data_IF_381859864607
#
_entry.id   IF_381859864607
#
_cell.length_a   1.000
_cell.length_b   1.000
_cell.length_c   1.000
_cell.angle_alpha   90.00
_cell.angle_beta   90.00
_cell.angle_gamma   90.00
#
_symmetry.space_group_name_H-M   'P 1'
#
loop_
_entity.id
_entity.type
_entity.pdbx_description
1 polymer ?
#
# COMPACT_ATOMS: atom_id res chain seq x y z
N UNK A 1 20.17 -9.47 -3.18
CA UNK A 1 19.59 -8.78 -2.46
C UNK A 1 19.23 -9.52 -1.43
N UNK A 2 19.03 -8.28 -0.24
CA UNK A 2 18.83 -8.38 0.96
C UNK A 2 17.47 -7.91 1.09
N UNK A 3 16.91 -8.75 1.92
CA UNK A 3 15.46 -8.55 2.67
C UNK A 3 14.46 -9.31 3.65
N UNK A 4 13.77 -9.87 3.13
CA UNK A 4 13.29 -11.28 4.20
C UNK A 4 13.56 -12.45 3.41
N UNK A 5 14.21 -13.24 5.07
CA UNK A 5 14.99 -14.47 4.88
C UNK A 5 14.08 -15.39 3.20
N UNK A 6 13.22 -15.28 3.07
CA UNK A 6 12.69 -15.66 1.73
C UNK A 6 13.40 -14.80 0.21
N UNK A 7 13.20 -13.25 0.43
CA UNK A 7 14.05 -12.51 -0.69
C UNK A 7 15.44 -12.30 -0.47
N UNK A 8 16.43 -12.68 0.61
CA UNK A 8 17.64 -12.85 0.19
C UNK A 8 18.49 -13.53 -0.13
N UNK A 9 18.85 -13.55 -1.75
CA UNK A 9 19.31 -14.35 -2.62
C UNK A 9 20.79 -14.27 -1.96
N UNK A 10 21.36 -15.82 -1.25
CA UNK A 10 22.54 -15.89 -0.70
C UNK A 10 23.66 -16.24 -1.52
N UNK A 11 23.37 -16.69 -2.87
CA UNK A 11 24.49 -16.41 -3.96
C UNK A 11 24.44 -15.51 -4.24
N UNK A 12 25.43 -14.87 -4.51
CA UNK A 12 25.53 -13.16 -5.34
C UNK A 12 26.10 -13.59 -6.37
N UNK A 13 25.13 -12.84 -7.64
CA UNK A 13 25.59 -12.71 -9.24
C UNK A 13 26.68 -12.02 -9.40
N UNK A 14 27.66 -12.83 -10.12
CA UNK A 14 28.91 -11.77 -10.63
C UNK A 14 28.60 -11.92 -12.10
N UNK A 15 29.39 -10.93 -12.30
CA UNK A 15 29.67 -10.67 -14.04
C UNK A 15 30.89 -11.64 -14.19
N UNK A 16 31.80 -11.28 -15.60
CA UNK A 16 32.73 -11.86 -16.15
C UNK A 16 33.40 -10.75 -16.11
N UNK A 17 34.76 -10.62 -15.70
CA UNK A 17 35.77 -9.61 -15.73
C UNK A 17 35.86 -9.11 -16.99
N UNK A 18 36.44 -7.47 -17.49
CA UNK A 18 36.98 -7.36 -18.81
C UNK A 18 37.91 -6.73 -18.51
N UNK A 19 38.96 -7.92 -18.84
CA UNK A 19 40.24 -7.22 -18.89
C UNK A 19 40.62 -5.89 -19.85
N UNK A 20 41.45 -5.19 -19.50
CA UNK A 20 41.75 -3.97 -20.49
C UNK A 20 41.16 -3.02 -20.62
N UNK A 21 39.65 -2.59 -20.07
CA UNK A 21 39.08 -1.59 -19.85
C UNK A 21 38.34 -1.00 -18.66
N UNK A 22 39.39 0.06 -18.01
CA UNK A 22 38.86 0.49 -17.01
C UNK A 22 37.98 1.64 -17.29
N UNK A 23 37.78 1.97 -18.50
CA UNK A 23 36.78 3.57 -18.48
C UNK A 23 35.47 3.44 -18.66
N UNK A 24 35.17 2.37 -19.51
CA UNK A 24 33.48 2.29 -19.70
C UNK A 24 33.70 0.29 -20.18
N UNK A 25 33.45 -0.45 -19.01
CA UNK A 25 33.64 -1.85 -19.42
C UNK A 25 32.50 -2.26 -19.83
N UNK A 26 31.73 -3.12 -20.89
CA UNK A 26 30.37 -3.31 -21.24
C UNK A 26 30.60 -5.01 -21.05
N UNK A 27 29.29 -5.05 -20.02
CA UNK A 27 29.38 -6.26 -19.13
C UNK A 27 27.87 -6.87 -20.08
N UNK A 28 28.21 -7.55 -21.51
CA UNK A 28 27.25 -8.05 -22.50
C UNK A 28 26.49 -9.50 -21.91
N UNK A 29 26.13 -9.35 -20.72
CA UNK A 29 25.87 -10.79 -20.39
C UNK A 29 23.94 -10.86 -19.69
N UNK A 30 23.50 -12.61 -19.45
CA UNK A 30 22.33 -12.34 -18.92
C UNK A 30 22.00 -11.68 -18.11
N UNK A 31 20.72 -11.46 -18.18
CA UNK A 31 19.74 -10.44 -17.46
C UNK A 31 19.78 -11.23 -15.20
N UNK A 32 20.31 -10.61 -14.53
CA UNK A 32 20.31 -10.92 -13.18
C UNK A 32 18.66 -11.08 -12.86
N UNK A 33 17.94 -12.45 -12.43
CA UNK A 33 16.96 -12.56 -12.28
C UNK A 33 16.71 -12.70 -11.06
N UNK A 34 15.36 -12.02 -10.37
CA UNK A 34 15.39 -12.14 -9.30
C UNK A 34 13.89 -12.82 -8.99
N UNK A 35 13.67 -13.90 -9.31
CA UNK A 35 12.50 -14.73 -9.68
C UNK A 35 10.89 -14.50 -8.95
N UNK A 36 11.70 -14.09 -7.23
CA UNK A 36 10.40 -13.95 -6.58
C UNK A 36 11.06 -13.29 -5.49
N UNK A 37 10.45 -11.93 -5.16
CA UNK A 37 10.11 -10.74 -4.10
C UNK A 37 9.06 -11.18 -3.88
N UNK A 38 8.84 -11.67 -2.01
CA UNK A 38 7.79 -11.16 -1.14
C UNK A 38 7.25 -9.90 -0.86
N UNK A 39 8.39 -9.50 -0.07
CA UNK A 39 7.88 -8.19 0.26
C UNK A 39 9.35 -7.02 -0.09
N UNK A 40 8.62 -6.40 -1.11
CA UNK A 40 9.36 -5.74 -2.29
C UNK A 40 10.17 -4.27 -1.10
N UNK A 41 9.11 -3.68 -0.30
CA UNK A 41 9.42 -2.51 1.02
C UNK A 41 10.07 -2.85 1.82
N UNK A 42 10.82 -4.08 2.02
CA UNK A 42 11.96 -4.38 3.36
C UNK A 42 12.66 -5.00 2.24
N UNK A 43 13.09 -5.33 0.82
CA UNK A 43 14.01 -5.46 0.08
C UNK A 43 14.86 -4.24 -0.39
N UNK A 44 16.58 -4.70 -0.74
CA UNK A 44 17.16 -4.01 -0.94
C UNK A 44 18.25 -4.48 -1.78
N UNK A 45 18.37 -3.65 -3.31
CA UNK A 45 19.25 -4.34 -4.20
C UNK A 45 20.91 -3.67 -3.92
N UNK A 46 21.79 -4.43 -3.56
CA UNK A 46 23.18 -3.94 -2.99
C UNK A 46 23.67 -4.52 -4.67
N UNK A 47 25.08 -3.53 -5.22
CA UNK A 47 25.47 -3.68 -6.56
C UNK A 47 26.74 -3.26 -5.89
N UNK A 48 27.89 -3.89 -6.10
CA UNK A 48 29.63 -3.95 -5.58
C UNK A 48 29.72 -3.83 -7.17
N UNK A 49 31.30 -3.11 -7.07
CA UNK A 49 32.50 -3.11 -8.64
C UNK A 49 33.34 -3.06 -8.12
N UNK A 50 33.99 -4.69 -8.39
CA UNK A 50 35.44 -5.05 -8.32
C UNK A 50 36.39 -4.65 -8.67
N UNK A 51 37.67 -4.75 -8.73
CA UNK A 51 39.01 -4.60 -9.12
C UNK A 51 39.21 -6.35 -9.39
N UNK A 52 40.02 -6.69 -10.31
CA UNK A 52 40.42 -7.94 -10.77
C UNK A 52 41.41 -8.53 -9.67
N UNK A 53 41.62 -7.74 -8.72
CA UNK A 53 42.24 -7.94 -7.05
C UNK A 53 41.35 -8.19 -6.06
N UNK A 54 39.81 -7.90 -6.58
CA UNK A 54 39.40 -8.12 -5.77
C UNK A 54 38.66 -7.50 -4.39
N UNK A 55 39.50 -6.18 -4.71
CA UNK A 55 39.17 -4.77 -4.22
C UNK A 55 37.89 -4.25 -4.60
N UNK A 56 37.07 -4.05 -3.71
CA UNK A 56 35.67 -3.39 -4.07
C UNK A 56 36.04 -1.47 -4.34
N UNK A 57 36.14 -1.23 -5.60
CA UNK A 57 35.87 0.06 -5.93
C UNK A 57 34.84 1.13 -5.44
N UNK A 58 33.52 0.43 -5.62
CA UNK A 58 32.77 1.18 -4.81
C UNK A 58 31.25 0.35 -5.12
N UNK A 59 30.84 0.61 -4.39
CA UNK A 59 29.01 -0.35 -4.15
C UNK A 59 28.20 1.20 -4.25
N UNK A 60 26.60 0.44 -4.22
CA UNK A 60 25.41 1.09 -4.04
C UNK A 60 24.43 0.06 -3.67
N UNK A 61 23.56 1.01 -2.78
CA UNK A 61 22.19 0.01 -2.06
C UNK A 61 21.21 0.68 -2.68
N UNK A 62 19.86 -0.28 -3.05
CA UNK A 62 18.76 0.99 -3.72
C UNK A 62 17.67 -0.21 -2.90
N UNK A 63 16.82 0.57 -2.31
CA UNK A 63 15.57 -0.20 -1.82
C UNK A 63 14.80 -0.22 -2.87
N UNK A 64 14.04 -1.96 -3.38
CA UNK A 64 13.05 -1.70 -4.20
C UNK A 64 11.85 -1.27 -4.64
N UNK A 65 11.43 -0.64 -3.68
CA UNK A 65 10.33 0.62 -3.14
C UNK A 65 10.23 1.39 -4.45
N UNK A 66 11.99 2.13 -4.52
CA UNK A 66 11.73 3.36 -5.28
C UNK A 66 12.60 3.16 -5.97
N UNK A 67 12.30 1.24 -7.05
CA UNK A 67 13.41 1.40 -8.37
C UNK A 67 12.09 1.78 -9.44
N UNK A 68 13.04 2.51 -10.33
CA UNK A 68 12.22 2.42 -11.45
C UNK A 68 12.60 1.69 -13.04
N UNK A 69 11.54 1.19 -13.85
CA UNK A 69 12.42 0.47 -14.95
C UNK A 69 12.81 1.52 -15.74
N UNK A 70 13.76 0.97 -16.94
CA UNK A 70 14.47 1.03 -17.91
C UNK A 70 15.75 1.89 -18.01
N UNK A 71 16.63 2.06 -18.76
CA UNK A 71 17.89 2.49 -18.34
C UNK A 71 18.22 3.56 -17.85
N UNK A 72 18.99 3.64 -16.63
CA UNK A 72 19.59 3.94 -15.67
C UNK A 72 20.71 4.25 -15.19
N UNK A 73 21.21 5.66 -15.08
CA UNK A 73 22.78 5.24 -14.55
C UNK A 73 22.32 5.68 -12.76
N UNK A 74 23.82 5.15 -12.33
CA UNK A 74 23.77 4.81 -11.09
C UNK A 74 25.45 4.61 -10.50
N UNK A 75 25.27 5.93 -9.51
CA UNK A 75 25.93 6.68 -9.25
C UNK A 75 27.00 6.00 -7.88
N UNK A 76 28.28 5.50 -7.82
CA UNK A 76 28.35 4.72 -6.78
C UNK A 76 28.70 5.43 -5.91
N UNK A 77 29.27 4.97 -4.73
CA UNK A 77 29.39 5.34 -3.38
C UNK A 77 31.01 4.71 -2.93
N UNK A 78 31.51 5.00 -1.90
CA UNK A 78 32.50 3.99 -1.29
C UNK A 78 31.98 3.15 -0.28
N UNK A 79 32.78 2.50 0.44
CA UNK A 79 32.74 0.98 0.79
C UNK A 79 31.80 1.82 2.27
N UNK A 80 32.81 3.19 2.75
CA UNK A 80 32.13 4.07 4.11
C UNK A 80 30.71 4.65 3.42
N UNK A 81 29.98 3.99 2.52
CA UNK A 81 28.56 4.85 1.92
C UNK A 81 28.71 6.16 1.35
N UNK A 82 30.04 6.91 1.37
CA UNK A 82 30.23 8.13 0.73
C UNK A 82 30.21 8.76 -0.92
N UNK A 83 29.23 9.60 -1.20
CA UNK A 83 29.11 9.86 -2.47
C UNK A 83 30.26 9.99 -3.09
N UNK A 84 30.52 9.07 -4.36
CA UNK A 84 31.46 9.39 -5.84
C UNK A 84 31.06 9.92 -6.74
N UNK A 85 32.00 11.23 -6.95
CA UNK A 85 31.26 12.11 -8.23
C UNK A 85 31.44 11.52 -9.84
N UNK A 86 32.56 10.55 -10.07
CA UNK A 86 32.54 10.15 -11.44
C UNK A 86 32.23 8.61 -11.88
N UNK A 87 32.01 7.42 -10.83
CA UNK A 87 32.17 6.46 -10.93
C UNK A 87 30.37 6.14 -11.20
N UNK A 88 30.02 5.73 -12.08
CA UNK A 88 28.42 5.65 -12.65
C UNK A 88 27.99 4.37 -13.47
N UNK A 89 27.18 3.50 -13.01
CA UNK A 89 27.00 1.98 -13.60
C UNK A 89 25.77 2.51 -14.67
N UNK A 90 25.52 2.22 -15.75
CA UNK A 90 24.54 2.26 -16.75
C UNK A 90 24.26 0.20 -16.21
N UNK A 91 22.55 0.75 -16.68
CA UNK A 91 22.16 -0.66 -16.44
C UNK A 91 20.23 -0.31 -16.49
N UNK A 92 19.71 -1.67 -17.48
CA UNK A 92 18.58 -1.69 -18.03
C UNK A 92 17.70 -2.54 -16.85
N UNK A 93 16.70 -1.48 -16.34
CA UNK A 93 16.08 -2.50 -14.89
C UNK A 93 14.40 -2.95 -15.49
N UNK A 94 14.44 -3.78 -15.55
CA UNK A 94 12.68 -4.63 -15.93
C UNK A 94 11.93 -5.18 -14.38
N UNK A 95 10.85 -4.91 -14.28
CA UNK A 95 10.15 -5.14 -13.19
C UNK A 95 9.35 -5.55 -13.79
N UNK A 96 8.57 -6.90 -13.26
CA UNK A 96 7.90 -7.59 -13.40
C UNK A 96 6.81 -8.05 -12.16
N UNK A 97 6.08 -8.48 -12.67
CA UNK A 97 4.43 -9.26 -11.43
C UNK A 97 4.97 -10.19 -11.86
N UNK A 98 5.53 -10.74 -10.10
CA UNK A 98 5.79 -12.11 -9.91
C UNK A 98 4.08 -13.27 -10.54
N UNK A 99 4.05 -14.36 -11.53
CA UNK A 99 3.04 -14.59 -11.90
C UNK A 99 3.71 -16.37 -10.76
N UNK A 100 2.62 -16.83 -10.44
CA UNK A 100 3.37 -18.14 -9.55
C UNK A 100 3.13 -19.40 -10.74
N UNK A 101 3.90 -20.49 -11.22
CA UNK A 101 4.05 -21.14 -12.30
C UNK A 101 2.12 -21.65 -12.15
N UNK A 102 1.87 -22.28 -13.55
CA UNK A 102 1.00 -22.72 -13.50
C UNK A 102 -0.16 -21.70 -14.01
N UNK A 103 0.20 -20.33 -13.80
CA UNK A 103 -1.20 -19.18 -13.70
C UNK A 103 -0.58 -18.50 -15.04
N UNK A 104 0.25 -18.46 -16.16
CA UNK A 104 1.27 -17.67 -16.92
C UNK A 104 -0.25 -17.44 -17.88
N UNK A 105 -1.18 -18.45 -18.19
CA UNK A 105 -2.34 -18.61 -18.97
C UNK A 105 -3.21 -17.90 -18.52
N UNK A 106 -3.41 -17.90 -17.35
CA UNK A 106 -4.51 -17.00 -16.43
C UNK A 106 -3.86 -15.70 -16.84
N UNK A 107 -2.74 -15.22 -16.52
CA UNK A 107 -2.68 -14.16 -16.22
C UNK A 107 -2.69 -13.48 -17.95
N UNK A 108 -2.32 -14.10 -18.52
CA UNK A 108 -2.16 -13.59 -20.09
C UNK A 108 -3.92 -13.32 -20.55
N UNK A 109 -4.36 -14.39 -20.60
CA UNK A 109 -6.14 -14.25 -20.49
C UNK A 109 -6.65 -12.60 -19.90
N UNK A 110 -6.00 -12.65 -18.62
CA UNK A 110 -6.45 -11.26 -18.30
C UNK A 110 -5.76 -10.32 -19.09
N UNK A 111 -5.00 -10.23 -19.03
CA UNK A 111 -3.76 -9.22 -19.46
C UNK A 111 -3.99 -8.70 -21.06
N UNK A 112 -4.81 -9.69 -22.08
CA UNK A 112 -5.55 -9.62 -23.17
C UNK A 112 -7.14 -9.83 -23.32
N UNK A 113 -7.52 -8.73 -22.95
CA UNK A 113 -9.06 -9.30 -22.92
C UNK A 113 -9.81 -9.18 -24.82
N UNK A 114 -9.19 -8.74 -25.86
CA UNK A 114 -9.44 -8.66 -26.85
C UNK A 114 -8.71 -10.52 -27.48
N UNK A 115 -8.29 -11.19 -27.05
CA UNK A 115 -7.98 -12.71 -27.46
C UNK A 115 -9.12 -13.38 -27.12
N UNK A 116 -9.93 -13.31 -26.18
CA UNK A 116 -10.85 -14.21 -25.98
C UNK A 116 -11.74 -14.31 -27.30
N UNK A 117 -12.03 -13.18 -27.79
CA UNK A 117 -13.71 -13.22 -28.73
C UNK A 117 -12.75 -14.25 -29.96
N UNK A 118 -10.86 -14.45 -30.26
CA UNK A 118 -10.82 -14.86 -31.13
C UNK A 118 -10.76 -16.46 -31.21
N UNK A 119 -10.11 -16.37 -30.14
CA UNK A 119 -10.27 -17.84 -29.65
C UNK A 119 -11.67 -18.28 -29.56
N UNK A 120 -12.54 -18.00 -28.66
CA UNK A 120 -13.96 -18.94 -28.92
C UNK A 120 -14.39 -18.62 -30.29
N UNK A 121 -13.98 -17.85 -31.12
CA UNK A 121 -14.47 -17.88 -32.72
C UNK A 121 -13.81 -19.13 -33.43
N UNK A 122 -12.75 -19.22 -32.97
CA UNK A 122 -11.97 -20.38 -33.76
C UNK A 122 -12.57 -21.39 -33.05
N UNK A 123 -12.69 -21.65 -31.72
CA UNK A 123 -13.16 -22.94 -31.45
C UNK A 123 -14.72 -23.12 -31.56
N UNK A 124 -15.43 -21.91 -32.13
CA UNK A 124 -16.66 -22.07 -32.75
C UNK A 124 -16.68 -22.49 -34.20
N UNK A 125 -15.64 -22.51 -34.90
CA UNK A 125 -15.78 -22.70 -36.27
C UNK A 125 -15.17 -24.18 -36.64
N UNK A 126 -14.19 -24.63 -35.39
CA UNK A 126 -14.03 -26.12 -35.50
C UNK A 126 -14.98 -26.68 -34.70
N UNK A 127 -15.84 -26.10 -34.11
CA UNK A 127 -17.18 -26.70 -32.98
C UNK A 127 -18.25 -27.04 -34.42
N UNK A 128 -18.28 -26.09 -35.04
CA UNK A 128 -19.50 -25.54 -36.06
C UNK A 128 -18.81 -27.02 -37.20
N UNK A 129 -17.60 -27.19 -37.81
CA UNK A 129 -16.86 -27.83 -39.07
C UNK A 129 -17.22 -29.22 -38.67
N UNK A 130 -17.15 -29.94 -37.44
CA UNK A 130 -17.55 -31.07 -36.50
C UNK A 130 -18.72 -31.48 -36.60
N UNK A 131 -20.15 -30.95 -36.60
CA UNK A 131 -21.52 -31.28 -37.16
C UNK A 131 -21.84 -31.63 -35.81
N UNK A 132 -21.41 -31.08 -34.54
CA UNK A 132 -22.53 -31.32 -33.08
C UNK A 132 -23.34 -30.62 -32.21
N UNK A 133 -24.48 -30.90 -33.28
CA UNK A 133 -25.94 -29.93 -32.53
C UNK A 133 -25.98 -30.81 -31.10
N UNK A 134 -25.48 -29.36 -30.20
CA UNK A 134 -25.89 -30.31 -28.41
C UNK A 134 -27.17 -29.31 -28.35
N UNK A 135 -28.25 -30.03 -27.77
CA UNK A 135 -29.72 -29.81 -27.65
C UNK A 135 -29.37 -28.72 -26.46
N UNK A 136 -30.28 -27.97 -26.27
CA UNK A 136 -30.23 -26.58 -25.46
C UNK A 136 -30.82 -26.34 -24.12
N UNK A 137 -30.27 -27.63 -23.03
CA UNK A 137 -30.35 -27.43 -21.87
C UNK A 137 -29.60 -27.36 -21.16
N UNK A 138 -28.16 -26.86 -21.61
CA UNK A 138 -27.26 -26.62 -20.73
C UNK A 138 -26.20 -25.30 -20.62
N UNK A 139 -26.74 -24.41 -21.99
CA UNK A 139 -26.34 -23.31 -22.54
C UNK A 139 -27.17 -22.23 -21.29
N UNK A 140 -28.68 -22.21 -20.97
CA UNK A 140 -29.78 -21.34 -20.20
C UNK A 140 -28.63 -21.57 -18.71
N UNK A 141 -28.69 -22.96 -18.03
CA UNK A 141 -27.79 -23.06 -17.01
C UNK A 141 -26.57 -22.12 -16.39
N UNK A 142 -25.57 -21.96 -18.02
CA UNK A 142 -24.28 -21.53 -17.93
C UNK A 142 -24.51 -19.80 -18.11
N UNK A 143 -25.27 -19.66 -18.89
CA UNK A 143 -25.47 -18.27 -18.84
C UNK A 143 -26.38 -17.47 -17.71
N UNK A 144 -27.13 -18.21 -16.82
CA UNK A 144 -27.61 -17.20 -15.85
C UNK A 144 -26.21 -17.47 -14.57
N UNK A 145 -25.06 -17.94 -14.70
CA UNK A 145 -23.73 -17.92 -13.90
C UNK A 145 -23.12 -17.12 -14.27
N UNK A 146 -22.77 -16.68 -16.17
CA UNK A 146 -22.09 -15.80 -16.29
C UNK A 146 -22.68 -14.03 -15.88
N UNK A 147 -24.05 -14.32 -16.01
CA UNK A 147 -24.79 -12.96 -15.45
C UNK A 147 -24.99 -12.51 -14.63
N UNK A 148 -24.66 -12.98 -13.38
CA UNK A 148 -24.61 -13.39 -11.54
C UNK A 148 -23.30 -12.78 -11.41
N UNK A 149 -22.48 -13.38 -12.29
CA UNK A 149 -20.82 -12.71 -12.12
C UNK A 149 -20.24 -11.65 -13.01
N UNK A 150 -21.43 -10.72 -13.76
CA UNK A 150 -20.98 -9.60 -14.23
C UNK A 150 -21.50 -8.27 -13.50
N UNK A 151 -22.43 -8.53 -12.22
CA UNK A 151 -22.56 -7.88 -11.27
C UNK A 151 -21.53 -7.08 -10.56
N UNK A 152 -21.28 -6.38 -10.17
CA UNK A 152 -20.27 -5.93 -9.74
C UNK A 152 -20.11 -6.11 -8.11
N UNK A 153 -19.31 -7.25 -7.58
CA UNK A 153 -19.06 -7.19 -6.28
C UNK A 153 -18.80 -5.60 -5.30
N UNK A 154 -19.71 -5.34 -4.68
CA UNK A 154 -19.74 -4.30 -4.11
C UNK A 154 -18.16 -4.25 -3.10
N UNK A 155 -17.38 -3.38 -3.75
CA UNK A 155 -15.94 -2.88 -2.81
C UNK A 155 -16.33 -2.16 -1.61
N UNK A 156 -16.09 -1.70 -0.95
CA UNK A 156 -16.26 -0.98 0.09
C UNK A 156 -14.55 -0.19 -0.09
N UNK A 157 -14.26 1.26 -0.14
CA UNK A 157 -12.94 1.46 0.23
C UNK A 157 -12.88 1.17 1.46
N UNK A 158 -11.13 0.47 1.54
CA UNK A 158 -10.76 0.14 2.45
C UNK A 158 -10.47 1.14 3.47
N UNK A 159 -10.53 1.43 5.14
CA UNK A 159 -10.69 2.03 5.67
C UNK A 159 -9.25 2.33 6.50
N UNK A 160 -8.26 3.20 5.91
CA UNK A 160 -6.80 3.02 6.65
C UNK A 160 -6.27 4.78 7.36
N UNK A 161 -5.39 4.32 8.01
CA UNK A 161 -5.46 5.56 8.35
C UNK A 161 -5.17 7.12 7.44
N UNK A 162 -4.35 7.47 6.59
CA UNK A 162 -4.58 8.07 5.64
C UNK A 162 -5.69 8.66 4.83
N UNK A 163 -7.01 7.96 4.48
CA UNK A 163 -8.29 7.91 4.40
C UNK A 163 -9.12 8.88 5.20
N UNK A 164 -8.93 8.14 6.97
CA UNK A 164 -9.54 8.59 7.68
C UNK A 164 -8.66 10.29 8.33
N UNK A 165 -7.99 10.35 7.54
CA UNK A 165 -7.26 11.85 8.11
C UNK A 165 -7.55 13.08 6.57
N UNK A 166 -7.98 12.48 5.48
CA UNK A 166 -8.52 13.21 4.62
C UNK A 166 -10.37 13.49 5.01
N UNK A 167 -10.07 12.97 5.62
CA UNK A 167 -12.27 13.24 6.27
C UNK A 167 -12.46 14.70 6.59
N UNK A 168 -13.44 14.92 6.01
CA UNK A 168 -13.56 16.59 6.34
C UNK A 168 -13.89 17.08 7.86
N UNK A 169 -14.34 15.50 8.54
CA UNK A 169 -14.54 15.67 10.00
C UNK A 169 -13.27 15.50 10.96
N UNK A 170 -12.37 15.39 10.12
CA UNK A 170 -11.08 15.12 10.81
C UNK A 170 -10.24 16.73 11.68
N UNK A 171 -11.03 17.31 11.98
CA UNK A 171 -10.45 18.63 12.59
C UNK A 171 -9.30 18.91 13.55
N UNK A 172 -8.92 17.90 14.34
CA UNK A 172 -7.82 17.98 15.04
C UNK A 172 -6.20 18.01 13.96
N UNK A 173 -5.95 17.23 13.30
CA UNK A 173 -4.89 17.57 12.37
C UNK A 173 -4.14 19.08 12.40
N UNK A 174 -5.22 19.78 11.87
CA UNK A 174 -4.73 21.30 11.75
C UNK A 174 -4.41 21.70 13.10
N UNK A 175 -5.13 21.59 14.43
CA UNK A 175 -5.19 22.45 15.63
C UNK A 175 -4.08 21.53 15.95
N UNK A 176 -3.25 20.18 15.65
CA UNK A 176 -2.06 19.70 16.18
C UNK A 176 -0.77 20.35 15.68
N UNK A 177 -0.87 20.48 14.30
CA UNK A 177 0.17 21.03 13.11
C UNK A 177 0.35 22.63 14.20
N UNK A 178 -0.43 23.73 14.18
CA UNK A 178 -0.54 24.80 14.69
C UNK A 178 0.56 24.36 16.32
N UNK A 179 -0.08 23.63 16.81
CA UNK A 179 0.08 23.93 18.32
C UNK A 179 2.12 23.28 17.91
N UNK A 180 2.59 22.42 17.77
CA UNK A 180 3.78 22.12 17.08
C UNK A 180 4.76 23.54 16.44
N UNK A 181 3.81 23.96 15.60
CA UNK A 181 4.76 25.12 14.69
C UNK A 181 4.80 26.09 16.09
N UNK A 182 3.94 26.25 16.50
CA UNK A 182 3.94 27.14 18.15
C UNK A 182 4.98 27.24 18.91
N UNK A 183 5.12 25.71 19.50
CA UNK A 183 6.18 25.34 20.20
C UNK A 183 7.71 25.64 19.40
N UNK A 184 7.80 25.09 18.30
CA UNK A 184 9.25 25.25 17.31
C UNK A 184 9.68 26.35 17.47
N UNK A 185 8.65 27.15 16.94
CA UNK A 185 8.65 28.60 17.51
C UNK A 185 9.18 29.09 18.58
N UNK A 186 8.84 28.28 19.64
CA UNK A 186 9.45 29.00 21.01
C UNK A 186 10.61 28.49 21.50
N UNK A 187 10.95 27.43 20.44
CA UNK A 187 12.86 26.77 21.04
C UNK A 187 13.30 27.22 20.38
N UNK A 188 12.60 27.78 18.77
CA UNK A 188 13.75 28.29 18.17
C UNK A 188 14.73 29.97 18.67
N UNK A 189 13.45 30.60 19.00
CA UNK A 189 13.69 31.81 19.60
C UNK A 189 14.80 31.48 21.43
N UNK A 190 14.59 30.05 21.73
CA UNK A 190 15.14 30.23 22.80
C UNK A 190 16.28 29.60 23.03
N UNK A 191 16.33 28.85 21.72
CA UNK A 191 18.11 28.52 20.87
C UNK A 191 18.69 30.01 20.60
N UNK A 192 18.09 30.86 19.50
CA UNK A 192 18.60 32.18 19.14
C UNK A 192 19.20 33.05 20.53
N UNK A 193 18.42 33.14 21.36
CA UNK A 193 18.93 33.91 22.64
C UNK A 193 20.06 33.55 23.21
N UNK A 194 19.73 32.25 23.67
CA UNK A 194 20.92 31.40 24.35
C UNK A 194 22.62 31.61 23.45
N UNK A 195 22.11 31.57 22.02
CA UNK A 195 23.18 31.59 21.05
C UNK A 195 24.26 32.67 21.31
N UNK A 196 23.21 33.63 21.36
CA UNK A 196 23.80 35.44 21.44
C UNK A 196 24.46 35.78 22.51
N UNK A 197 23.53 35.21 23.82
CA UNK A 197 24.44 35.42 25.06
C UNK A 197 25.59 34.65 24.92
N UNK A 198 25.69 33.16 24.57
CA UNK A 198 26.94 32.72 24.44
C UNK A 198 28.11 33.02 23.64
N UNK A 199 27.76 33.51 22.41
CA UNK A 199 28.87 34.37 21.39
C UNK A 199 29.57 35.87 22.20
N UNK A 200 28.44 36.60 23.14
CA UNK A 200 29.04 37.74 23.36
C UNK A 200 29.68 37.42 24.40
N UNK A 201 29.58 36.53 25.20
CA UNK A 201 30.52 36.23 26.60
C UNK A 201 31.81 35.65 25.97
N UNK A 202 31.76 34.86 25.22
CA UNK A 202 33.32 34.17 24.26
C UNK A 202 34.09 35.66 24.17
N UNK A 203 33.35 35.94 22.47
CA UNK A 203 33.65 37.97 22.36
C UNK A 203 34.43 38.58 23.29
N UNK A 204 34.11 38.84 24.64
CA UNK A 204 34.25 39.30 25.34
C UNK A 204 35.69 38.64 26.04
N UNK A 205 35.38 37.32 26.39
CA UNK A 205 36.42 36.79 26.96
C UNK A 205 37.90 36.86 25.95
N UNK A 206 37.22 36.97 24.72
CA UNK A 206 38.86 36.37 23.36
C UNK A 206 39.04 38.07 22.91
N UNK A 207 38.61 38.80 23.36
CA UNK A 207 38.99 40.24 22.96
C UNK A 207 40.43 40.61 23.63
N UNK A 208 41.13 41.27 22.70
CA UNK A 208 42.89 41.65 22.91
C UNK A 208 43.33 40.45 23.51
N UNK A 209 43.00 39.09 23.74
CA UNK A 209 43.88 37.88 23.75
C UNK A 209 44.78 37.12 22.81
N UNK A 210 45.87 36.88 22.71
CA UNK A 210 46.77 36.39 21.88
C UNK A 210 46.29 34.24 21.04
N UNK A 211 46.23 34.18 20.02
CA UNK A 211 45.57 32.68 20.43
C UNK A 211 46.33 31.64 20.95
N UNK A 212 47.44 31.84 21.45
CA UNK A 212 48.15 30.59 21.94
C UNK A 212 47.96 30.75 23.18
N UNK A 213 47.46 32.25 23.75
CA UNK A 213 47.39 32.07 25.48
C UNK A 213 46.15 31.54 25.76
N UNK A 214 45.11 31.87 24.86
CA UNK A 214 43.31 31.54 24.72
C UNK A 214 43.17 29.76 24.55
N UNK A 215 43.93 28.71 24.32
CA UNK A 215 44.06 27.89 23.85
C UNK A 215 44.36 26.85 25.18
N UNK A 216 45.22 27.96 25.98
CA UNK A 216 45.64 27.06 27.68
C UNK A 216 44.74 27.60 28.34
N UNK A 217 44.18 28.91 28.12
CA UNK A 217 43.15 29.91 29.20
C UNK A 217 41.81 28.89 29.89
N UNK A 218 42.38 28.55 31.09
CA UNK A 218 41.35 27.61 32.14
C UNK A 218 40.34 28.21 32.27
N UNK A 219 39.55 29.51 32.12
CA UNK A 219 38.51 30.27 32.56
C UNK A 219 37.92 30.27 30.88
N UNK A 220 38.88 30.09 29.73
CA UNK A 220 37.48 30.23 28.34
C UNK A 220 37.31 28.54 28.23
N UNK A 221 38.26 27.34 28.58
CA UNK A 221 38.02 25.89 28.99
C UNK A 221 36.60 25.66 29.62
N UNK A 222 36.88 26.37 30.80
CA UNK A 222 35.44 26.37 31.55
C UNK A 222 34.09 27.09 31.27
N UNK A 223 34.39 28.21 30.85
CA UNK A 223 33.56 28.67 29.75
C UNK A 223 32.71 28.10 28.75
N UNK A 224 33.75 27.54 27.80
CA UNK A 224 33.47 26.55 26.91
C UNK A 224 32.17 25.59 27.42
N UNK A 225 32.63 25.08 28.17
CA UNK A 225 32.15 23.65 29.02
C UNK A 225 31.18 23.83 29.42
N UNK A 226 30.62 24.98 30.18
CA UNK A 226 29.31 25.45 30.77
C UNK A 226 28.26 25.99 29.67
N UNK A 227 28.53 26.54 28.81
CA UNK A 227 28.05 26.97 27.79
C UNK A 227 27.48 25.17 27.06
N UNK A 228 28.67 24.93 26.93
CA UNK A 228 27.83 23.51 26.25
C UNK A 228 26.94 22.80 26.70
N UNK A 229 26.80 22.71 28.29
CA UNK A 229 26.63 22.06 29.23
C UNK A 229 24.92 22.63 29.20
N UNK A 230 24.62 23.71 29.16
CA UNK A 230 23.49 24.55 29.11
C UNK A 230 22.94 24.35 27.62
N UNK A 231 23.56 24.61 26.69
CA UNK A 231 23.17 23.73 25.50
C UNK A 231 22.38 22.51 25.41
N UNK A 232 23.10 21.94 25.71
CA UNK A 232 22.89 20.40 25.79
C UNK A 232 21.37 20.19 26.61
N UNK A 233 21.30 20.83 27.66
CA UNK A 233 20.13 20.68 28.69
C UNK A 233 18.87 21.77 28.25
N UNK A 234 19.30 22.45 27.36
CA UNK A 234 17.83 23.17 26.78
C UNK A 234 17.52 22.15 25.75
N UNK A 235 18.73 21.44 24.42
CA UNK A 235 18.21 21.01 23.53
C UNK A 235 17.11 19.25 24.26
N UNK A 236 17.96 18.69 25.28
CA UNK A 236 17.49 17.84 25.81
C UNK A 236 16.10 18.53 26.34
N UNK A 237 15.63 19.39 27.26
CA UNK A 237 14.40 19.89 27.08
C UNK A 237 13.55 20.08 26.24
N UNK A 238 14.15 20.60 24.75
CA UNK A 238 13.20 21.20 23.58
C UNK A 238 12.37 19.97 22.96
N UNK A 239 13.80 18.80 23.11
CA UNK A 239 13.08 16.89 22.31
C UNK A 239 12.41 16.58 23.04
N UNK A 240 12.56 16.37 24.78
CA UNK A 240 11.46 15.91 25.18
C UNK A 240 9.94 16.69 25.23
N UNK A 241 10.10 18.32 25.57
CA UNK A 241 8.49 18.83 25.34
C UNK A 241 7.96 18.25 23.74
N UNK A 242 8.85 18.15 22.74
CA UNK A 242 8.28 17.99 21.44
C UNK A 242 7.68 16.22 21.34
N UNK A 243 8.59 15.30 21.77
CA UNK A 243 8.09 13.88 22.32
C UNK A 243 6.89 13.98 22.94
N UNK A 244 6.77 14.39 23.83
CA UNK A 244 5.74 14.42 24.89
C UNK A 244 4.31 15.22 24.61
N UNK A 245 3.95 16.44 23.61
CA UNK A 245 3.17 16.60 22.40
C UNK A 245 2.84 15.78 21.55
N UNK A 246 3.96 15.19 20.63
CA UNK A 246 3.74 14.01 19.58
C UNK A 246 3.17 13.05 19.94
N UNK A 247 3.75 12.65 21.29
CA UNK A 247 3.02 11.13 21.73
C UNK A 247 1.22 11.66 22.37
N UNK A 248 1.05 12.79 22.49
CA UNK A 248 -0.27 13.22 23.51
C UNK A 248 -0.89 13.10 22.56
N UNK A 249 -0.60 14.05 20.90
CA UNK A 249 -1.56 14.28 19.73
C UNK A 249 -1.41 12.63 19.33
N UNK A 250 -0.44 11.69 19.15
CA UNK A 250 -0.93 10.56 18.94
C UNK A 250 -1.99 9.66 19.21
N UNK A 251 -1.95 9.68 20.58
CA UNK A 251 -2.85 9.37 21.62
C UNK A 251 -4.59 9.94 21.22
N UNK A 252 -4.21 11.23 21.58
CA UNK A 252 -5.54 12.13 21.21
C UNK A 252 -6.05 11.76 20.12
N UNK A 253 -5.14 11.58 18.75
CA UNK A 253 -5.68 11.07 17.87
C UNK A 253 -6.41 9.88 17.37
N UNK A 254 -5.63 8.84 18.37
CA UNK A 254 -6.09 7.61 18.75
C UNK A 254 -7.94 7.40 18.78
N UNK A 255 -8.42 8.67 20.07
CA UNK A 255 -9.75 8.41 20.46
C UNK A 255 -10.72 8.77 18.64
N UNK A 256 -10.20 9.96 17.98
CA UNK A 256 -10.99 10.54 16.89
C UNK A 256 -11.11 9.63 16.37
N UNK A 257 -9.76 9.25 15.56
CA UNK A 257 -9.51 8.34 14.39
C UNK A 257 -10.17 6.87 15.07
N UNK A 258 -10.84 6.59 16.26
CA UNK A 258 -12.21 5.19 16.23
C UNK A 258 -12.87 6.02 16.42
N UNK A 259 -13.98 7.41 16.38
CA UNK A 259 -14.90 8.06 15.98
C UNK A 259 -15.21 8.02 14.85
N UNK A 260 -14.21 8.37 13.74
CA UNK A 260 -14.57 8.53 12.71
C UNK A 260 -14.37 7.04 12.02
N UNK A 261 -13.96 5.65 12.14
CA UNK A 261 -14.09 4.37 11.70
C UNK A 261 -15.41 4.40 12.29
N UNK A 262 -16.54 4.29 12.94
CA UNK A 262 -17.57 4.19 13.54
C UNK A 262 -18.55 4.50 12.18
N UNK A 263 -18.14 6.11 12.41
CA UNK A 263 -19.29 6.86 11.25
C UNK A 263 -18.87 6.18 9.93
N UNK A 264 -17.45 5.76 9.54
CA UNK A 264 -17.42 5.81 7.75
C UNK A 264 -18.05 4.11 7.90
N UNK A 265 -17.77 3.62 9.37
CA UNK A 265 -18.08 1.78 8.83
C UNK A 265 -20.19 1.96 8.95
N UNK A 266 -20.52 3.01 9.86
CA UNK A 266 -22.00 3.04 9.17
C UNK A 266 -22.86 3.62 8.69
N UNK A 267 -21.98 4.61 7.58
CA UNK A 267 -21.73 4.73 6.17
C UNK A 267 -21.70 3.39 5.29
N UNK A 268 -20.85 2.84 5.17
CA UNK A 268 -20.90 1.43 4.53
C UNK A 268 -21.50 0.63 4.60
N UNK A 269 -22.30 0.51 5.82
CA UNK A 269 -23.41 -0.22 6.65
C UNK A 269 -24.73 0.20 5.25
N UNK A 270 -25.01 1.41 5.35
CA UNK A 270 -25.89 2.07 4.95
C UNK A 270 -26.13 1.84 3.69
N UNK A 271 -24.96 2.36 2.91
CA UNK A 271 -24.88 1.72 1.28
C UNK A 271 -24.43 0.15 0.93
N UNK A 272 -24.64 -0.67 1.42
CA UNK A 272 -24.75 -1.88 1.76
C UNK A 272 -26.18 -2.57 1.83
N UNK A 273 -27.12 -1.78 2.67
CA UNK A 273 -28.41 -1.87 3.11
C UNK A 273 -29.00 -1.09 1.31
N UNK A 274 -28.95 -0.12 1.35
CA UNK A 274 -29.22 0.21 0.12
C UNK A 274 -29.20 -0.33 -1.21
N UNK A 275 -28.17 -0.72 -1.42
CA UNK A 275 -27.77 -1.70 -2.79
C UNK A 275 -28.34 -3.44 -3.08
N UNK A 276 -28.76 -3.82 -1.11
CA UNK A 276 -29.48 -4.82 -0.94
C UNK A 276 -31.01 -4.76 -1.09
N UNK A 277 -31.72 -3.81 -0.97
CA UNK A 277 -32.78 -3.02 -1.16
C UNK A 277 -32.85 -2.82 -3.14
N UNK A 278 -32.19 -2.66 -3.48
CA UNK A 278 -32.11 -2.26 -4.86
C UNK A 278 -32.41 -3.66 -5.94
N UNK A 279 -31.57 -4.24 -5.47
CA UNK A 279 -31.53 -5.66 -5.82
C UNK A 279 -32.71 -6.81 -5.07
N UNK A 280 -33.49 -6.54 -4.30
CA UNK A 280 -34.74 -6.98 -3.96
C UNK A 280 -35.32 -6.19 -4.79
N UNK A 281 -35.88 -5.38 -5.05
CA UNK A 281 -36.98 -4.40 -5.92
C UNK A 281 -36.39 -4.83 -7.59
N UNK A 282 -35.21 -5.15 -8.03
CA UNK A 282 -34.84 -5.24 -9.20
C UNK A 282 -35.56 -6.75 -9.71
N UNK A 283 -34.89 -7.76 -8.72
CA UNK A 283 -35.41 -9.20 -8.79
C UNK A 283 -36.71 -9.17 -8.41
N UNK A 284 -37.82 -8.68 -7.92
CA UNK A 284 -39.14 -8.66 -7.79
C UNK A 284 -39.96 -8.35 -9.27
N UNK A 285 -39.12 -6.90 -9.63
CA UNK A 285 -38.98 -6.46 -11.20
C UNK A 285 -39.44 -7.72 -12.35
N UNK A 286 -38.00 -8.21 -12.25
CA UNK A 286 -37.88 -9.77 -12.90
C UNK A 286 -38.92 -10.60 -12.53
N UNK A 287 -38.76 -10.53 -11.63
CA UNK A 287 -40.08 -11.86 -11.13
C UNK A 287 -41.41 -11.77 -11.74
N UNK A 288 -42.08 -10.52 -11.77
CA UNK A 288 -43.01 -9.70 -12.64
C UNK A 288 -42.96 -10.17 -14.40
N UNK A 289 -42.12 -9.53 -14.65
CA UNK A 289 -42.27 -9.74 -16.13
C UNK A 289 -41.63 -11.15 -16.66
N UNK A 290 -41.13 -12.14 -16.04
CA UNK A 290 -40.94 -13.35 -15.91
C UNK A 290 -42.15 -14.06 -16.48
N UNK A 291 -42.87 -13.67 -15.63
CA UNK A 291 -44.59 -13.99 -15.33
C UNK A 291 -45.58 -13.75 -16.00
N UNK A 292 -45.75 -12.78 -16.71
CA UNK A 292 -46.41 -12.01 -18.09
C UNK A 292 -45.80 -12.35 -19.08
N UNK A 293 -44.65 -12.92 -19.17
CA UNK A 293 -44.03 -13.10 -20.71
C UNK A 293 -44.17 -14.86 -20.62
N UNK A 294 -44.10 -15.42 -19.74
CA UNK A 294 -44.48 -16.85 -19.46
C UNK A 294 -46.16 -17.30 -19.85
N UNK A 295 -47.06 -15.95 -19.38
CA UNK A 295 -48.48 -15.89 -19.40
C UNK A 295 -48.34 -15.91 -21.08
N UNK A 296 -47.82 -14.65 -21.91
CA UNK A 296 -48.12 -14.54 -23.49
C UNK A 296 -47.37 -15.57 -24.12
N UNK A 297 -46.02 -16.48 -23.42
CA UNK A 297 -45.81 -17.63 -24.93
C UNK A 297 -46.94 -18.88 -24.34
N UNK A 298 -47.71 -19.32 -23.07
CA UNK A 298 -48.48 -20.58 -23.34
C UNK A 298 -49.74 -19.76 -24.14
N UNK A 299 -50.18 -18.51 -24.12
CA UNK A 299 -51.41 -18.06 -24.81
C UNK A 299 -50.64 -17.85 -26.66
N UNK A 300 -49.45 -17.89 -27.00
CA UNK A 300 -49.35 -17.60 -28.29
C UNK A 300 -48.54 -19.23 -29.16
N UNK A 301 -48.59 -20.36 -27.84
CA UNK A 301 -48.45 -21.32 -27.91
C UNK A 301 -49.51 -22.34 -28.98
N UNK A 302 -48.96 -22.33 -30.17
CA UNK A 302 -49.62 -23.05 -32.01
C UNK A 302 -49.96 -24.37 -31.42
N UNK A 303 -48.99 -25.03 -30.71
CA UNK A 303 -49.19 -26.47 -29.98
C UNK A 303 -50.39 -27.44 -29.09
N UNK A 304 -51.23 -25.72 -28.55
CA UNK A 304 -51.89 -25.77 -27.60
C UNK A 304 -53.43 -25.46 -28.21
N UNK A 305 -54.21 -26.18 -28.41
CA UNK A 305 -55.22 -26.16 -29.67
C UNK A 305 -56.89 -25.72 -28.80
N UNK A 306 -56.71 -26.81 -27.45
CA UNK A 306 -58.00 -25.76 -26.82
C UNK A 306 -57.35 -25.20 -25.29
N UNK A 307 -58.91 -24.16 -25.01
CA UNK A 307 -58.68 -23.43 -24.10
C UNK A 307 -58.25 -24.03 -22.97
N UNK A 308 -59.00 -25.43 -22.34
CA UNK A 308 -57.96 -25.59 -21.82
C UNK A 308 -56.87 -26.79 -21.22
N UNK A 309 -56.33 -27.42 -22.36
CA UNK A 309 -55.17 -27.22 -22.72
C UNK A 309 -53.89 -25.68 -22.31
N UNK A 310 -54.33 -24.53 -22.63
CA UNK A 310 -53.99 -23.58 -22.43
C UNK A 310 -53.55 -23.48 -20.74
N UNK A 311 -55.21 -23.17 -20.23
CA UNK A 311 -55.39 -23.45 -18.69
C UNK A 311 -54.78 -24.23 -17.73
N UNK A 312 -54.45 -25.48 -18.32
CA UNK A 312 -53.74 -26.50 -17.74
C UNK A 312 -51.49 -26.40 -17.60
N UNK A 313 -51.62 -25.95 -19.11
CA UNK A 313 -50.04 -25.59 -19.35
C UNK A 313 -49.78 -24.22 -18.10
N UNK A 314 -50.62 -23.34 -18.47
CA UNK A 314 -50.53 -21.94 -17.76
C UNK A 314 -50.37 -22.51 -16.16
N UNK A 315 -51.38 -23.10 -15.39
CA UNK A 315 -51.07 -23.64 -14.21
C UNK A 315 -50.03 -24.43 -13.94
N UNK A 316 -49.49 -25.29 -14.62
CA UNK A 316 -48.08 -26.17 -14.60
C UNK A 316 -46.77 -24.96 -14.41
N UNK A 317 -47.21 -23.89 -15.35
CA UNK A 317 -45.97 -22.94 -15.43
C UNK A 317 -45.91 -21.76 -14.31
N UNK A 318 -47.00 -21.98 -13.79
CA UNK A 318 -47.03 -20.49 -12.79
C UNK A 318 -46.60 -21.46 -11.60
N UNK A 319 -46.83 -22.99 -11.53
CA UNK A 319 -46.34 -23.37 -10.05
C UNK A 319 -44.88 -23.85 -10.40
N UNK A 320 -44.67 -24.19 -11.54
CA UNK A 320 -42.87 -24.01 -11.40
C UNK A 320 -42.19 -23.01 -11.11
N UNK A 321 -42.87 -21.42 -12.42
CA UNK A 321 -42.43 -20.09 -11.82
C UNK A 321 -42.46 -19.89 -10.07
N UNK A 322 -43.65 -20.25 -9.31
CA UNK A 322 -43.57 -20.07 -7.72
C UNK A 322 -42.19 -21.20 -6.96
N UNK A 323 -41.88 -22.02 -7.56
CA UNK A 323 -41.02 -22.74 -7.05
C UNK A 323 -39.89 -21.80 -7.33
N UNK A 324 -39.14 -21.70 -8.45
CA UNK A 324 -38.16 -20.56 -8.98
C UNK A 324 -38.09 -19.35 -7.71
N UNK A 325 -39.20 -18.75 -7.79
CA UNK A 325 -38.78 -17.54 -7.56
C UNK A 325 -38.74 -17.45 -5.87
N UNK A 326 -39.10 -18.68 -5.06
CA UNK A 326 -38.92 -19.09 -3.96
C UNK A 326 -37.11 -19.46 -3.68
N UNK A 327 -36.78 -20.35 -4.78
CA UNK A 327 -35.23 -20.57 -4.54
C UNK A 327 -34.42 -19.10 -5.06
N UNK A 328 -34.92 -18.45 -5.90
CA UNK A 328 -33.88 -16.99 -5.91
C UNK A 328 -33.67 -16.16 -5.27
N UNK A 329 -35.26 -15.88 -4.50
CA UNK A 329 -35.32 -15.44 -2.71
C UNK A 329 -34.29 -15.85 -1.62
N UNK A 330 -34.36 -17.03 -1.91
CA UNK A 330 -33.39 -18.13 -0.72
C UNK A 330 -31.76 -17.80 -1.02
N UNK A 331 -31.68 -17.86 -2.40
CA UNK A 331 -30.02 -17.54 -2.85
C UNK A 331 -29.47 -15.97 -2.44
N UNK A 332 -30.95 -14.81 -2.97
CA UNK A 332 -30.55 -13.68 -2.65
C UNK A 332 -29.99 -13.70 -0.98
N UNK A 333 -31.19 -13.78 -0.34
CA UNK A 333 -30.67 -13.67 1.39
C UNK A 333 -29.20 -14.16 1.83
N UNK A 334 -28.82 -15.97 1.22
CA UNK A 334 -28.07 -16.08 1.73
C UNK A 334 -26.69 -15.39 1.27
N UNK A 335 -26.81 -14.68 -0.21
CA UNK A 335 -25.73 -13.78 -0.73
C UNK A 335 -25.54 -12.30 0.19
N UNK A 336 -27.07 -11.34 0.70
CA UNK A 336 -26.80 -10.57 1.39
C UNK A 336 -26.20 -10.84 3.06
N UNK A 337 -26.65 -12.10 3.40
CA UNK A 337 -25.99 -12.47 4.61
C UNK A 337 -24.65 -12.44 4.62
N UNK A 338 -24.31 -13.41 3.50
CA UNK A 338 -22.57 -13.51 3.17
C UNK A 338 -21.72 -12.19 3.44
N UNK A 339 -22.45 -11.60 2.09
CA UNK A 339 -22.16 -9.83 2.17
C UNK A 339 -21.65 -9.06 3.38
N UNK A 340 -23.23 -9.16 4.27
CA UNK A 340 -22.91 -8.48 5.41
C UNK A 340 -21.68 -9.23 6.57
N UNK A 341 -22.13 -10.15 6.51
CA UNK A 341 -20.89 -10.62 7.77
C UNK A 341 -19.37 -10.55 6.95
N UNK A 342 -19.27 -10.92 5.51
CA UNK A 342 -17.58 -10.25 4.89
C UNK A 342 -17.53 -8.57 5.58
N UNK A 343 -18.31 -7.63 5.34
CA UNK A 343 -18.67 -6.28 5.76
C UNK A 343 -17.84 -6.56 7.00
N UNK A 344 -19.13 -7.03 7.90
CA UNK A 344 -18.22 -6.95 9.59
C UNK A 344 -16.99 -7.18 9.99
N UNK A 345 -16.43 -8.60 9.32
CA UNK A 345 -15.20 -9.40 9.63
C UNK A 345 -14.24 -7.69 9.03
N UNK A 346 -14.43 -7.12 7.96
CA UNK A 346 -13.58 -6.62 7.50
C UNK A 346 -13.22 -5.39 8.29
N UNK A 347 -14.61 -4.93 8.89
CA UNK A 347 -15.09 -3.53 9.71
C UNK A 347 -13.91 -3.85 10.85
N UNK A 348 -14.12 -5.11 11.78
CA UNK A 348 -13.46 -5.69 12.67
C UNK A 348 -11.90 -5.51 12.63
N UNK A 349 -11.70 -5.99 11.68
CA UNK A 349 -9.64 -6.18 10.81
C UNK A 349 -9.16 -4.58 10.89
N UNK A 350 -10.37 -3.81 10.69
CA UNK A 350 -9.62 -2.81 10.05
C UNK A 350 -9.75 -1.70 11.47
N UNK A 351 -10.25 -2.16 12.74
CA UNK A 351 -10.08 -1.53 13.86
C UNK A 351 -8.93 -2.23 14.39
N UNK A 352 -8.77 -3.26 14.36
CA UNK A 352 -7.83 -3.57 14.82
C UNK A 352 -6.26 -3.42 14.39
N UNK A 353 -6.21 -3.17 13.61
CA UNK A 353 -5.29 -2.48 12.28
C UNK A 353 -4.71 -1.30 12.90
N UNK A 354 -6.07 -0.35 12.93
CA UNK A 354 -5.88 1.04 13.42
C UNK A 354 -5.04 0.90 14.48
N UNK A 355 -5.15 0.04 15.82
CA UNK A 355 -4.92 -0.01 17.12
C UNK A 355 -3.77 -0.09 17.18
N UNK A 356 -3.18 -0.94 16.44
CA UNK A 356 -1.80 -1.82 16.14
C UNK A 356 -0.89 -0.53 15.38
N UNK A 357 -1.25 -0.06 14.62
CA UNK A 357 -0.44 0.93 13.81
C UNK A 357 -0.24 2.18 14.40
N UNK A 358 -1.10 2.53 15.15
CA UNK A 358 -1.05 3.97 16.36
C UNK A 358 0.29 3.11 17.61
N UNK A 359 -0.38 1.86 18.08
CA UNK A 359 0.69 1.35 19.00
C UNK A 359 2.07 1.79 18.43
N UNK A 360 2.52 0.83 17.02
CA UNK A 360 3.32 1.12 16.40
C UNK A 360 4.15 2.51 16.46
N UNK A 361 3.32 3.36 15.50
CA UNK A 361 3.84 4.79 16.17
C UNK A 361 4.43 5.01 17.30
N UNK A 362 4.00 5.32 18.80
CA UNK A 362 3.86 5.73 19.63
C UNK A 362 5.07 4.75 20.32
N UNK A 363 5.19 3.31 19.62
CA UNK A 363 6.76 2.42 20.01
C UNK A 363 7.88 3.26 19.63
N UNK A 364 7.74 3.40 18.19
CA UNK A 364 8.66 4.49 17.56
C UNK A 364 9.02 6.12 18.41
N UNK A 365 8.28 6.71 18.92
CA UNK A 365 9.06 7.71 19.52
C UNK A 365 9.45 7.18 20.18
N UNK A 366 9.25 6.10 21.35
CA UNK A 366 9.66 5.62 22.23
C UNK A 366 11.37 5.16 22.35
N UNK A 367 11.36 4.37 21.08
CA UNK A 367 12.31 3.73 20.63
C UNK A 367 13.51 5.70 20.34
N UNK A 368 12.62 5.97 19.36
CA UNK A 368 13.68 7.34 19.33
C UNK A 368 14.24 8.13 20.71
N UNK A 369 13.68 8.11 21.79
CA UNK A 369 13.85 8.32 23.02
C UNK A 369 14.77 7.81 23.81
N UNK A 370 14.82 6.38 23.51
CA UNK A 370 15.58 5.40 23.77
C UNK A 370 17.53 5.40 23.25
N UNK A 371 17.00 5.78 21.57
CA UNK A 371 18.16 6.19 20.87
C UNK A 371 18.83 7.59 21.18
N UNK A 372 17.96 8.50 21.67
CA UNK A 372 18.68 9.57 22.07
C UNK A 372 19.30 9.52 23.25
N UNK A 373 18.77 8.90 24.39
CA UNK A 373 19.31 8.92 25.84
C UNK A 373 20.76 8.16 25.88
N UNK A 374 20.95 6.82 25.28
CA UNK A 374 22.26 6.62 24.56
C UNK A 374 23.19 6.96 23.59
N UNK A 375 22.72 8.04 23.23
CA UNK A 375 23.54 9.14 21.97
C UNK A 375 24.51 9.96 22.80
N UNK A 376 25.38 10.55 22.38
CA UNK A 376 26.37 11.24 23.31
C UNK A 376 25.70 12.62 23.57
N UNK A 377 25.41 13.25 25.10
CA UNK A 377 24.27 13.98 25.66
C UNK A 377 25.17 15.49 25.36
N UNK A 378 26.33 15.47 25.15
CA UNK A 378 27.24 16.60 24.97
C UNK A 378 26.62 16.64 23.21
N UNK A 379 26.23 17.85 22.93
CA UNK A 379 25.98 18.66 21.85
C UNK A 379 26.32 20.08 22.17
N UNK A 380 27.23 20.90 21.11
CA UNK A 380 27.54 22.00 20.58
C UNK A 380 27.38 22.69 19.76
N UNK A 381 26.84 23.88 19.14
CA UNK A 381 26.67 24.66 17.70
C UNK A 381 27.85 25.43 17.54
N UNK A 382 28.49 25.13 16.30
CA UNK A 382 29.52 25.97 15.86
C UNK A 382 29.02 27.14 15.14
#
# INVERSE_FOLDING_TARGET
MYGLPADTIKKEFRTRMVPGNGLNPVYNEEPFLFRKVVLPDLAVLRIGVYEESGKLLGQRILPLDGLQAGYRHISLKTEANFPMALPMLFCNIELKIYVPDGFEDFMAMLSDPGGFSKGAEKQAETMKGLGIEQTDAKAEAKKKKEEEAKKEEWKPEPITIDTLKREKTYKMGKKQLKELDTMRKKHQKEKQTMQKNHCSAIEKLVKGKDKNALIQDANVKKVISEQTAQWSAMVEKHRKEEWEMLKTHTEVGRDEFKKLIEVVQASQVKQLQAKHDKDIKDMNANQAKVSVETAKEVMNDKALKTKGDKDRRLREKKEQNTKKFMQERKTVQIKQGREKEKLKVSHEKQVANLDKDIDATIEMYKNEAIQYDLSSKTEFYV
#
